data_IF_468110026918
#
_entry.id   IF_468110026918
#
_cell.length_a   1.000
_cell.length_b   1.000
_cell.length_c   1.000
_cell.angle_alpha   90.00
_cell.angle_beta   90.00
_cell.angle_gamma   90.00
#
_symmetry.space_group_name_H-M   'P 1'
#
loop_
_entity.id
_entity.type
_entity.pdbx_description
1 polymer ?
#
# COMPACT_ATOMS: atom_id res chain seq x y z
N UNK A 1 1.40 -22.61 7.01
CA UNK A 1 2.10 -21.49 5.86
C UNK A 1 0.99 -21.55 4.95
N UNK A 2 0.73 -19.99 5.09
CA UNK A 2 -0.52 -19.78 3.89
C UNK A 2 -0.50 -18.56 3.05
N UNK A 3 -0.66 -18.43 2.11
CA UNK A 3 0.00 -18.14 0.51
C UNK A 3 -1.24 -17.20 0.14
N UNK A 4 -0.73 -15.52 0.34
CA UNK A 4 -1.69 -15.03 -0.50
C UNK A 4 -1.15 -13.62 -1.64
N UNK A 5 -2.24 -13.50 -2.45
CA UNK A 5 -1.42 -12.23 -3.63
C UNK A 5 -1.84 -11.49 -3.15
N UNK A 6 -0.55 -10.37 -2.96
CA UNK A 6 -0.78 -8.89 -2.73
C UNK A 6 -0.28 -8.14 -3.58
N UNK A 7 -0.99 -6.64 -3.41
CA UNK A 7 -0.77 -5.57 -4.05
C UNK A 7 0.16 -4.30 -2.84
N UNK A 8 1.62 -4.66 -3.16
CA UNK A 8 2.34 -3.27 -2.43
C UNK A 8 2.35 -2.06 -3.27
N UNK A 9 2.13 -0.80 -2.74
CA UNK A 9 1.95 0.24 -3.27
C UNK A 9 3.23 0.88 -2.57
N UNK A 10 4.63 1.85 -3.26
CA UNK A 10 5.12 2.10 -2.56
C UNK A 10 6.05 3.30 -3.22
N UNK A 11 6.46 4.22 -2.06
CA UNK A 11 6.32 6.11 -2.46
C UNK A 11 7.66 6.04 -1.49
N UNK A 12 8.65 6.36 -1.94
CA UNK A 12 9.98 6.47 -1.83
C UNK A 12 10.41 8.15 -1.84
N UNK A 13 10.72 8.59 -0.94
CA UNK A 13 11.77 10.12 -1.14
C UNK A 13 12.73 9.85 -1.72
N UNK A 14 13.50 11.34 -2.45
CA UNK A 14 14.72 11.27 -3.24
C UNK A 14 15.79 10.99 -1.81
N UNK A 15 16.23 9.90 -2.37
CA UNK A 15 17.44 9.40 -1.33
C UNK A 15 16.93 8.00 -0.42
N UNK A 16 15.59 7.71 -0.64
CA UNK A 16 15.18 6.42 -0.33
C UNK A 16 15.73 4.99 -0.78
N UNK A 17 15.75 4.31 -0.01
CA UNK A 17 16.21 2.95 -0.20
C UNK A 17 15.76 2.24 -1.37
N UNK A 18 15.34 2.22 -2.47
CA UNK A 18 14.88 2.13 -3.46
C UNK A 18 15.29 0.63 -3.84
N UNK A 19 16.55 0.28 -3.91
CA UNK A 19 17.20 -0.24 -4.58
C UNK A 19 17.40 -2.09 -3.77
N UNK A 20 17.37 -1.40 -2.38
CA UNK A 20 17.01 -2.99 -2.26
C UNK A 20 15.27 -3.06 -1.53
N UNK A 21 14.62 -2.88 -1.97
CA UNK A 21 13.17 -3.16 -2.17
C UNK A 21 13.16 -3.60 -3.33
N UNK A 22 13.56 -2.93 -4.38
CA UNK A 22 13.59 -3.77 -5.94
C UNK A 22 14.33 -5.12 -5.53
N UNK A 23 14.92 -5.12 -5.16
CA UNK A 23 15.93 -6.67 -4.89
C UNK A 23 14.98 -7.80 -4.10
N UNK A 24 14.61 -7.31 -3.05
CA UNK A 24 13.63 -8.07 -2.05
C UNK A 24 12.18 -8.31 -3.25
N UNK A 25 11.87 -7.50 -4.17
CA UNK A 25 10.93 -7.57 -4.90
C UNK A 25 10.83 -8.92 -5.75
N UNK A 26 11.89 -8.44 -6.29
CA UNK A 26 12.31 -9.59 -7.31
C UNK A 26 12.66 -10.84 -6.63
N UNK A 27 13.36 -11.10 -5.75
CA UNK A 27 13.39 -12.33 -4.95
C UNK A 27 12.27 -12.83 -4.30
N UNK A 28 10.77 -11.72 -4.72
CA UNK A 28 9.22 -12.59 -4.63
C UNK A 28 8.25 -13.10 -5.72
N UNK A 29 9.64 -12.59 -7.24
CA UNK A 29 9.05 -13.13 -8.31
C UNK A 29 7.59 -11.73 -8.81
N UNK A 30 7.84 -10.93 -7.92
CA UNK A 30 7.16 -9.58 -8.07
C UNK A 30 6.64 -8.70 -9.70
N UNK A 31 5.66 -8.76 -10.20
CA UNK A 31 5.64 -8.10 -11.44
C UNK A 31 5.06 -6.66 -10.91
N UNK A 32 5.73 -5.50 -11.65
CA UNK A 32 5.53 -4.27 -11.85
C UNK A 32 3.91 -4.55 -12.40
N UNK A 33 3.52 -3.34 -11.72
CA UNK A 33 2.01 -3.09 -12.93
C UNK A 33 1.86 -1.56 -12.81
N UNK A 34 2.50 -0.61 -12.00
CA UNK A 34 2.93 0.57 -12.49
C UNK A 34 3.82 0.85 -11.97
N UNK A 35 4.46 2.35 -12.13
CA UNK A 35 5.71 2.91 -11.21
C UNK A 35 4.78 2.86 -9.60
N UNK A 36 5.63 2.87 -8.97
CA UNK A 36 5.19 2.29 -7.15
C UNK A 36 4.37 1.19 -6.81
N UNK A 37 3.58 0.35 -7.37
CA UNK A 37 2.97 -0.49 -7.20
C UNK A 37 3.47 -2.02 -7.82
N UNK A 38 3.69 -2.81 -6.92
CA UNK A 38 4.11 -4.35 -7.66
C UNK A 38 2.87 -5.50 -6.96
N UNK A 39 3.43 -6.29 -7.65
CA UNK A 39 1.91 -7.51 -7.25
C UNK A 39 2.92 -8.69 -7.30
N UNK A 40 2.71 -9.31 -6.26
CA UNK A 40 3.46 -10.66 -5.96
C UNK A 40 2.52 -11.99 -4.80
N UNK A 41 2.54 -12.87 -4.89
CA UNK A 41 2.48 -14.03 -4.60
C UNK A 41 3.19 -14.21 -3.01
N UNK A 42 2.77 -14.27 -1.62
CA UNK A 42 3.58 -14.27 -0.30
C UNK A 42 3.09 -15.13 -0.09
N UNK A 43 4.37 -15.72 1.03
CA UNK A 43 3.99 -17.27 2.07
C UNK A 43 4.01 -16.87 3.19
N UNK A 44 3.78 -17.13 3.96
CA UNK A 44 3.87 -16.21 5.27
C UNK A 44 3.39 -17.23 6.55
N UNK A 45 3.60 -16.99 8.20
CA UNK A 45 3.20 -17.66 8.78
C UNK A 45 2.32 -16.86 9.94
N UNK A 46 1.46 -17.46 10.40
CA UNK A 46 0.37 -16.34 11.48
C UNK A 46 0.38 -15.08 10.76
N UNK A 47 0.19 -13.91 11.01
CA UNK A 47 -0.42 -12.70 10.86
C UNK A 47 0.34 -12.65 9.26
N UNK A 48 -0.41 -12.07 8.19
CA UNK A 48 0.13 -11.59 6.88
C UNK A 48 1.21 -9.97 7.21
N UNK A 49 -0.04 -9.13 8.10
CA UNK A 49 1.07 -7.74 8.24
C UNK A 49 2.15 -7.56 8.60
N UNK A 50 2.52 -8.28 9.65
CA UNK A 50 3.38 -8.61 10.66
C UNK A 50 4.76 -9.17 10.28
N UNK A 51 4.14 -10.61 9.33
CA UNK A 51 5.64 -11.41 8.46
C UNK A 51 5.94 -10.32 7.44
N UNK A 52 5.32 -9.69 6.70
CA UNK A 52 5.49 -8.78 5.43
C UNK A 52 6.50 -7.30 6.26
N UNK A 53 5.94 -6.56 7.11
CA UNK A 53 6.70 -5.62 8.12
C UNK A 53 7.76 -6.02 8.67
N UNK A 54 7.95 -7.38 8.94
CA UNK A 54 9.03 -8.07 9.96
C UNK A 54 10.19 -8.59 8.48
N UNK A 55 9.99 -9.09 7.10
CA UNK A 55 10.28 -9.13 6.39
C UNK A 55 10.75 -7.99 5.18
N UNK A 56 9.93 -7.11 5.70
CA UNK A 56 10.46 -5.88 4.35
C UNK A 56 11.64 -5.28 5.58
N UNK A 57 11.45 -4.39 6.55
CA UNK A 57 12.45 -4.31 7.95
C UNK A 57 14.03 -4.84 7.74
N UNK A 58 13.96 -6.08 7.16
CA UNK A 58 15.50 -6.59 7.35
C UNK A 58 16.19 -6.44 5.93
N UNK A 59 15.30 -6.21 5.11
CA UNK A 59 15.58 -6.26 3.59
C UNK A 59 15.72 -4.29 2.72
N UNK A 60 15.04 -3.51 3.99
CA UNK A 60 15.15 -2.33 3.01
C UNK A 60 14.88 -1.04 4.44
N UNK A 61 15.96 -0.34 4.23
CA UNK A 61 16.39 0.56 5.47
C UNK A 61 15.33 1.89 5.22
N UNK A 62 14.33 1.94 5.72
CA UNK A 62 12.98 2.46 5.85
C UNK A 62 13.45 3.69 6.58
N UNK A 63 13.22 5.20 6.07
CA UNK A 63 12.73 6.56 6.98
C UNK A 63 10.97 6.52 7.33
N UNK A 64 11.03 7.56 8.00
CA UNK A 64 9.77 8.32 8.37
C UNK A 64 9.18 8.80 6.95
N UNK A 65 9.79 8.79 6.23
CA UNK A 65 9.01 9.55 5.20
C UNK A 65 8.47 8.60 3.83
N UNK A 66 9.49 7.49 3.93
CA UNK A 66 8.79 6.27 3.33
C UNK A 66 7.10 5.52 3.39
N UNK A 67 6.58 5.38 1.89
CA UNK A 67 5.51 4.58 2.61
C UNK A 67 5.09 3.59 1.86
N UNK A 68 4.74 2.65 2.63
CA UNK A 68 4.20 1.23 2.27
C UNK A 68 2.96 0.62 2.51
N UNK A 69 2.09 0.66 1.04
CA UNK A 69 0.95 0.29 1.84
C UNK A 69 0.43 -1.22 1.17
N UNK A 70 -0.31 -2.19 1.81
CA UNK A 70 -0.55 -2.96 1.17
C UNK A 70 -2.39 -3.04 0.83
N UNK A 71 -2.21 -3.95 0.10
CA UNK A 71 -3.51 -4.94 -0.51
C UNK A 71 -3.84 -6.01 -0.58
N UNK A 72 -4.92 -6.79 0.15
CA UNK A 72 -4.40 -8.13 0.19
C UNK A 72 -6.26 -8.58 -0.01
N UNK A 73 -6.53 -9.94 -0.15
CA UNK A 73 -7.94 -10.47 0.15
C UNK A 73 -8.10 -11.11 1.22
N UNK A 74 -8.64 -10.38 2.26
CA UNK A 74 -8.74 -11.07 3.64
C UNK A 74 -9.52 -12.32 3.80
N UNK A 75 -8.92 -13.56 4.60
CA UNK A 75 -9.53 -14.84 4.02
C UNK A 75 -10.96 -15.25 4.89
N UNK A 76 -10.93 -14.80 5.98
CA UNK A 76 -12.52 -14.65 7.03
C UNK A 76 -13.67 -13.86 6.15
N UNK A 77 -13.48 -12.59 5.72
CA UNK A 77 -14.22 -11.97 5.09
C UNK A 77 -14.55 -12.16 3.76
N UNK A 78 -13.39 -12.33 2.86
CA UNK A 78 -13.25 -12.13 1.49
C UNK A 78 -13.09 -10.89 0.77
N UNK A 79 -13.39 -10.13 1.99
CA UNK A 79 -12.83 -8.59 1.26
C UNK A 79 -11.74 -8.25 1.17
N UNK A 80 -11.97 -7.74 -0.03
CA UNK A 80 -10.87 -6.68 -0.34
C UNK A 80 -9.94 -5.89 1.24
N UNK A 81 -8.95 -5.78 1.16
CA UNK A 81 -7.92 -5.39 2.90
C UNK A 81 -7.10 -4.16 2.59
N UNK A 82 -6.60 -3.38 2.89
CA UNK A 82 -5.42 -2.73 2.74
C UNK A 82 -5.47 -2.27 4.01
N UNK A 83 -4.03 -1.80 4.52
CA UNK A 83 -3.00 -1.07 5.35
C UNK A 83 -1.84 -0.83 5.44
N UNK A 84 -1.47 0.42 5.80
CA UNK A 84 0.00 1.02 6.12
C UNK A 84 1.20 -0.82 6.28
N UNK A 85 1.74 -1.03 6.20
CA UNK A 85 2.90 -1.67 6.79
C UNK A 85 3.93 -0.26 7.34
N UNK A 86 4.23 0.34 6.46
CA UNK A 86 5.43 1.66 7.15
C UNK A 86 4.61 2.96 6.56
N UNK A 87 4.95 4.15 7.52
CA UNK A 87 4.41 5.28 7.10
C UNK A 87 2.93 5.44 6.93
N UNK A 88 2.46 6.81 6.67
CA UNK A 88 0.91 7.37 6.47
C UNK A 88 -0.06 7.85 5.66
N UNK A 89 -1.18 8.29 5.85
CA UNK A 89 -1.65 8.83 4.46
C UNK A 89 -1.52 10.10 4.43
N UNK A 90 -1.21 10.61 3.43
CA UNK A 90 -0.95 12.35 3.52
C UNK A 90 -2.54 12.51 2.88
N UNK A 91 -2.38 13.83 2.90
CA UNK A 91 -3.79 14.74 2.30
C UNK A 91 -3.94 14.46 1.15
N UNK A 92 -5.25 13.55 0.57
CA UNK A 92 -5.36 13.57 -0.71
C UNK A 92 -5.31 14.21 -1.75
N UNK A 93 -4.42 14.12 -2.97
CA UNK A 93 -4.23 15.31 -3.43
C UNK A 93 -5.55 16.02 -4.07
N UNK A 94 -6.39 15.40 -4.52
CA UNK A 94 -7.95 15.88 -5.24
C UNK A 94 -8.89 16.65 -3.81
N UNK A 95 -8.19 16.53 -2.87
CA UNK A 95 -9.02 17.20 -1.78
C UNK A 95 -9.44 19.07 -2.02
N UNK A 96 -10.66 18.71 -1.99
CA UNK A 96 -10.68 20.46 -2.72
C UNK A 96 -11.10 20.76 -3.96
N UNK A 97 -10.81 19.53 -4.91
CA UNK A 97 -11.36 19.54 -6.69
C UNK A 97 -12.52 19.20 -7.09
N UNK A 98 -13.41 18.44 -5.82
CA UNK A 98 -14.83 19.03 -6.50
C UNK A 98 -15.86 19.65 -5.86
N UNK A 99 -16.44 20.58 -6.32
CA UNK A 99 -17.46 21.64 -6.02
C UNK A 99 -18.73 21.23 -5.82
N UNK A 100 -18.67 21.17 -4.36
CA UNK A 100 -20.27 20.47 -3.65
C UNK A 100 -21.14 21.14 -4.38
N UNK A 101 -22.41 20.96 -5.29
CA UNK A 101 -23.45 21.56 -5.96
C UNK A 101 -24.45 21.86 -4.66
N UNK A 102 -24.30 23.47 -3.61
CA UNK A 102 -25.47 23.66 -3.17
C UNK A 102 -27.01 23.47 -3.77
N UNK A 103 -27.84 22.55 -3.77
CA UNK A 103 -29.08 22.68 -4.63
C UNK A 103 -29.48 24.00 -3.42
N UNK A 104 -30.27 24.77 -3.97
CA UNK A 104 -30.78 26.24 -3.27
C UNK A 104 -32.43 25.64 -3.34
N UNK A 105 -33.03 25.19 -2.12
CA UNK A 105 -34.22 24.90 -2.44
C UNK A 105 -34.69 26.45 -2.71
N UNK A 106 -35.60 26.73 -3.47
CA UNK A 106 -36.23 27.82 -4.13
C UNK A 106 -37.64 27.40 -2.78
N UNK A 107 -37.51 28.70 -2.19
CA UNK A 107 -38.67 29.40 -1.19
C UNK A 107 -39.62 29.90 -1.71
N UNK A 108 -40.39 29.17 -2.14
CA UNK A 108 -41.68 29.60 -2.95
C UNK A 108 -42.34 31.23 -2.34
N UNK A 109 -42.42 31.90 -2.64
CA UNK A 109 -42.68 33.17 -2.08
C UNK A 109 -44.62 33.72 -1.90
#
# INVERSE_FOLDING_TARGET
>A
MAKKSVFLSYDFEFGGDVESLYEWLDEKGARECVNGLAFFPYEFSGNLLDSLRKDISKAVKLSKKDRLYVVFKESSSGKMKGDFLFGARKKAPWAGYAVESKEYEDVDA
#
